data_IF_263190582547
#
_entry.id   IF_263190582547
#
_cell.length_a   1.000
_cell.length_b   1.000
_cell.length_c   1.000
_cell.angle_alpha   90.00
_cell.angle_beta   90.00
_cell.angle_gamma   90.00
#
_symmetry.space_group_name_H-M   'P 1'
#
loop_
_entity.id
_entity.type
_entity.pdbx_description
1 polymer ?
#
# COMPACT_ATOMS: atom_id res chain seq x y z
N UNK A 1 -34.39 -11.66 1.50
CA UNK A 1 -33.54 -11.15 1.12
C UNK A 1 -32.81 -10.33 2.00
N UNK A 2 -32.18 -10.81 1.78
CA UNK A 2 -31.21 -10.81 2.57
C UNK A 2 -31.49 -9.50 2.73
N UNK A 3 -30.70 -9.92 4.37
CA UNK A 3 -30.15 -8.69 4.59
C UNK A 3 -29.11 -8.59 3.92
N UNK A 4 -29.43 -7.83 3.57
CA UNK A 4 -27.90 -7.07 2.66
C UNK A 4 -26.82 -6.47 3.70
N UNK A 5 -27.16 -6.00 4.64
CA UNK A 5 -25.81 -5.17 5.25
C UNK A 5 -24.77 -6.01 5.68
N UNK A 6 -25.03 -7.55 5.67
CA UNK A 6 -24.26 -8.10 6.31
C UNK A 6 -22.99 -8.40 5.66
N UNK A 7 -23.30 -8.24 4.09
CA UNK A 7 -22.24 -8.45 3.05
C UNK A 7 -21.11 -7.22 3.40
N UNK A 8 -20.01 -7.76 3.77
CA UNK A 8 -18.47 -6.09 3.06
C UNK A 8 -17.92 -6.62 1.74
N UNK A 9 -17.75 -5.61 1.36
CA UNK A 9 -16.53 -5.36 0.14
C UNK A 9 -16.01 -4.66 0.40
N UNK A 10 -14.80 -4.86 -0.12
CA UNK A 10 -13.32 -4.07 0.06
C UNK A 10 -13.02 -3.86 -1.22
N UNK A 11 -12.34 -2.64 -1.91
CA UNK A 11 -11.61 -2.66 -2.79
C UNK A 11 -10.21 -2.44 -2.75
N UNK A 12 -9.74 -3.14 -3.56
CA UNK A 12 -7.85 -2.37 -3.11
C UNK A 12 -7.40 -2.12 -4.70
N UNK A 13 -6.45 -1.11 -4.41
CA UNK A 13 -5.80 -0.46 -5.16
C UNK A 13 -3.72 -0.48 -5.04
N UNK A 14 -3.32 -0.20 -5.52
CA UNK A 14 -1.66 -0.81 -6.00
C UNK A 14 -1.34 0.72 -5.87
N UNK A 15 -0.21 0.71 -4.75
CA UNK A 15 0.90 1.72 -4.76
C UNK A 15 2.13 1.22 -4.88
N UNK A 16 3.05 2.08 -4.96
CA UNK A 16 4.72 1.84 -5.12
C UNK A 16 5.21 2.87 -4.47
N UNK A 17 5.44 2.44 -3.09
CA UNK A 17 5.97 3.19 -2.23
C UNK A 17 7.70 3.39 -2.12
N UNK A 18 8.20 4.67 -1.92
CA UNK A 18 9.46 5.02 -2.37
C UNK A 18 10.62 5.22 -1.25
N UNK A 19 11.56 4.89 -0.42
CA UNK A 19 12.03 5.58 0.10
C UNK A 19 13.76 5.32 0.21
N UNK A 20 14.45 5.81 0.91
CA UNK A 20 15.80 5.96 0.70
C UNK A 20 16.47 5.08 1.90
N UNK A 21 15.69 4.95 2.57
CA UNK A 21 15.71 4.39 3.78
C UNK A 21 16.02 2.92 4.24
N UNK A 22 14.47 2.54 3.69
CA UNK A 22 13.92 1.42 3.89
C UNK A 22 12.75 0.68 3.08
N UNK A 23 12.70 -0.62 3.30
CA UNK A 23 11.73 -1.02 2.78
C UNK A 23 10.31 -0.49 3.88
N UNK A 24 10.45 -0.79 5.46
CA UNK A 24 9.29 -0.43 5.49
C UNK A 24 9.31 0.64 5.74
N UNK A 25 9.70 1.98 5.40
CA UNK A 25 9.65 3.18 5.22
C UNK A 25 8.50 3.32 3.88
N UNK A 26 9.52 2.70 3.35
CA UNK A 26 8.43 2.64 1.73
C UNK A 26 7.27 2.43 1.84
N UNK A 27 7.03 1.47 2.12
CA UNK A 27 5.48 0.32 2.92
C UNK A 27 4.66 1.85 3.63
N UNK A 28 5.15 2.51 4.45
CA UNK A 28 4.28 3.43 5.85
C UNK A 28 4.12 4.68 5.06
N UNK A 29 5.49 4.97 3.97
CA UNK A 29 4.97 6.16 3.26
C UNK A 29 3.18 6.27 2.30
N UNK A 30 3.83 4.95 1.79
CA UNK A 30 2.40 4.68 0.86
C UNK A 30 1.00 4.66 1.20
N UNK A 31 0.78 4.20 2.60
CA UNK A 31 0.31 4.07 3.68
C UNK A 31 -0.17 5.12 3.76
N UNK A 32 0.35 6.38 4.15
CA UNK A 32 0.34 7.44 5.04
C UNK A 32 -0.48 8.07 3.95
N UNK A 33 -0.08 8.29 2.81
CA UNK A 33 -0.01 9.21 1.46
C UNK A 33 -1.26 8.98 0.92
N UNK A 34 -1.94 7.82 1.15
CA UNK A 34 -3.08 7.13 0.72
C UNK A 34 -4.41 6.98 1.08
N UNK A 35 -3.82 7.45 2.60
CA UNK A 35 -4.93 7.91 3.83
C UNK A 35 -5.39 9.38 4.13
N UNK A 36 -4.35 9.95 2.95
CA UNK A 36 -4.83 11.19 2.69
C UNK A 36 -6.10 11.61 2.18
N UNK A 37 -6.65 10.82 1.33
CA UNK A 37 -7.69 10.62 -0.19
C UNK A 37 -8.45 9.87 0.68
N UNK A 38 -8.41 8.25 0.63
CA UNK A 38 -9.11 7.00 1.01
C UNK A 38 -9.65 7.30 2.45
N UNK A 39 -11.03 6.98 2.93
CA UNK A 39 -11.19 6.05 3.40
C UNK A 39 -11.48 4.78 4.01
N UNK A 40 -11.51 4.80 5.30
CA UNK A 40 -11.68 3.10 5.49
C UNK A 40 -10.41 1.89 5.13
N UNK A 41 -9.40 2.53 5.27
CA UNK A 41 -8.78 1.81 4.93
C UNK A 41 -8.12 0.93 6.09
N UNK A 42 -8.04 -0.54 5.39
CA UNK A 42 -8.68 -1.72 6.27
C UNK A 42 -6.84 -2.43 6.23
N UNK A 43 -6.30 -2.56 5.36
CA UNK A 43 -4.93 -3.66 5.29
C UNK A 43 -4.29 -3.29 3.93
N UNK A 44 -3.18 -3.93 4.33
CA UNK A 44 -2.37 -3.78 3.60
C UNK A 44 -1.78 -5.17 2.78
N UNK A 45 -0.78 -5.20 1.53
CA UNK A 45 -0.39 -6.68 1.02
C UNK A 45 0.93 -6.10 0.30
N UNK A 46 1.89 -6.01 0.15
CA UNK A 46 3.39 -6.27 -0.40
C UNK A 46 3.30 -7.41 -1.15
N UNK A 47 3.42 -7.07 -2.31
CA UNK A 47 3.26 -7.37 -3.72
C UNK A 47 4.92 -8.16 -4.22
N UNK A 48 5.38 -7.03 -3.86
CA UNK A 48 6.92 -7.31 -4.67
C UNK A 48 7.69 -5.93 -3.76
N UNK A 49 8.92 -6.32 -3.09
CA UNK A 49 9.91 -5.33 -3.28
C UNK A 49 11.20 -5.37 -4.11
N UNK A 50 11.60 -4.42 -4.02
CA UNK A 50 13.30 -4.22 -5.43
C UNK A 50 13.32 -2.71 -4.91
N UNK A 51 14.77 -2.31 -5.70
CA UNK A 51 14.93 -1.38 -5.91
C UNK A 51 15.62 -0.72 -6.77
N UNK A 52 16.39 0.75 -6.62
CA UNK A 52 17.74 0.96 -7.81
C UNK A 52 19.03 1.02 -6.93
N UNK A 53 19.64 0.79 -8.23
CA UNK A 53 20.96 0.49 -7.46
C UNK A 53 21.81 1.62 -8.51
N UNK A 54 22.86 2.59 -7.97
CA UNK A 54 23.65 3.62 -8.67
C UNK A 54 25.10 3.21 -7.90
N UNK A 55 25.69 3.04 -8.62
CA UNK A 55 27.11 3.09 -9.08
C UNK A 55 27.80 1.87 -7.79
N UNK A 56 26.72 0.57 -7.78
CA UNK A 56 27.04 -0.22 -6.57
C UNK A 56 26.17 -0.24 -5.37
N UNK A 57 25.45 0.48 -5.16
CA UNK A 57 24.96 0.98 -4.25
C UNK A 57 23.80 0.33 -4.29
N UNK A 58 22.96 0.41 -3.12
CA UNK A 58 21.26 0.91 -2.96
C UNK A 58 20.80 2.37 -2.88
N UNK A 59 20.41 2.39 -4.18
CA UNK A 59 19.70 4.44 -3.61
C UNK A 59 18.34 3.96 -3.70
N UNK A 60 17.61 3.57 -3.64
CA UNK A 60 15.93 3.66 -3.30
C UNK A 60 15.34 2.38 -2.66
N UNK A 61 14.51 2.33 -1.83
CA UNK A 61 14.06 0.78 -1.68
C UNK A 61 12.87 0.83 -2.15
N UNK A 62 11.85 0.08 -3.02
CA UNK A 62 10.65 0.83 -3.60
C UNK A 62 9.72 -0.77 -3.11
N UNK A 63 8.57 -0.52 -2.84
CA UNK A 63 7.66 -1.73 -2.16
C UNK A 63 6.57 -1.49 -2.75
N UNK A 64 5.96 -2.34 -3.66
CA UNK A 64 5.17 -2.25 -4.39
C UNK A 64 3.97 -3.30 -3.78
N UNK A 65 2.71 -2.61 -3.13
CA UNK A 65 1.67 -2.98 -2.23
C UNK A 65 0.14 -2.46 -2.82
N UNK A 66 -0.40 -3.61 -2.01
CA UNK A 66 -1.66 -3.22 -2.49
C UNK A 66 -3.10 -3.02 -1.15
N UNK A 67 -3.37 -1.66 -0.90
CA UNK A 67 -4.18 -0.81 0.13
C UNK A 67 -5.62 -1.65 -0.26
N UNK A 68 -6.28 -2.55 0.77
CA UNK A 68 -7.95 -2.39 0.49
C UNK A 68 -8.17 -1.34 1.75
N UNK A 69 -9.73 -0.98 1.15
CA UNK A 69 -10.52 0.17 1.93
C UNK A 69 -11.83 -0.68 1.62
N UNK A 70 -12.61 -0.45 2.67
CA UNK A 70 -14.37 -0.76 2.80
C UNK A 70 -15.16 -0.16 1.95
N UNK A 71 -15.86 -0.52 1.01
CA UNK A 71 -16.97 0.51 0.33
C UNK A 71 -18.26 0.14 0.73
N UNK A 72 -18.90 1.85 1.38
CA UNK A 72 -20.09 1.51 1.60
C UNK A 72 -21.20 1.47 0.42
#
# INVERSE_FOLDING_TARGET
MAKTGEGKVFKKIELVGVSSTSFEDAIKSAVAKASESLHGLSWFEVTEQHGKIVDGKVAEFQAVLKVAFKID
#
